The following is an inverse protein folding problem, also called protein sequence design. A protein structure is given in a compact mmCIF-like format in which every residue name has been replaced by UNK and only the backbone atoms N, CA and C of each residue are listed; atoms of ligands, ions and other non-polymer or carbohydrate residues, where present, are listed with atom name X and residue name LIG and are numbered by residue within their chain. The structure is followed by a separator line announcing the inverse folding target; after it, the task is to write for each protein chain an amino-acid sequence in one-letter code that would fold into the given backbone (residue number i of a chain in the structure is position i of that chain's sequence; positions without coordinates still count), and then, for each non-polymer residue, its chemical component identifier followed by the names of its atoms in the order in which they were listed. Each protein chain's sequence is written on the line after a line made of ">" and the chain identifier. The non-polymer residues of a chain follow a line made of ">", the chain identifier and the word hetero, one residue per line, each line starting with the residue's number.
data_IF_306812199571
#
_entry.id   IF_306812199571
#
_cell.length_a   1.000
_cell.length_b   1.000
_cell.length_c   1.000
_cell.angle_alpha   90.00
_cell.angle_beta   90.00
_cell.angle_gamma   90.00
#
_symmetry.space_group_name_H-M   'P 1'
#
loop_
_entity.id
_entity.type
_entity.pdbx_description
1 polymer ?
#
# COMPACT_ATOMS: atom_id res chain seq x y z
N UNK A 1 -12.75 7.97 -25.75
CA UNK A 1 -11.33 7.24 -25.83
C UNK A 1 -10.58 6.66 -24.99
N UNK A 2 -10.73 5.57 -24.52
CA UNK A 2 -10.44 5.12 -23.62
C UNK A 2 -9.18 4.02 -23.93
N UNK A 3 -7.83 4.90 -24.00
CA UNK A 3 -6.73 4.13 -24.33
C UNK A 3 -6.21 4.42 -22.74
N UNK A 4 -6.63 3.76 -21.78
CA UNK A 4 -5.69 3.31 -20.47
C UNK A 4 -4.27 2.91 -20.96
N UNK A 5 -3.36 3.34 -21.24
CA UNK A 5 -2.22 3.18 -21.08
C UNK A 5 -1.72 1.92 -19.75
N UNK A 6 -1.81 1.11 -20.07
CA UNK A 6 -0.48 0.36 -20.03
C UNK A 6 0.28 -0.31 -18.84
N UNK A 7 0.38 0.23 -17.90
CA UNK A 7 1.14 -0.02 -16.45
C UNK A 7 0.39 -0.57 -15.47
N UNK A 8 0.63 -1.24 -15.04
CA UNK A 8 0.17 -2.47 -14.12
C UNK A 8 0.24 -1.39 -12.91
N UNK A 9 -1.27 -1.55 -12.49
CA UNK A 9 -1.67 -0.71 -11.05
C UNK A 9 -1.15 -0.66 -9.88
N UNK A 10 -0.17 -2.16 -10.06
CA UNK A 10 0.46 -2.66 -8.57
C UNK A 10 1.98 -1.54 -8.39
N UNK A 11 2.74 -1.88 -10.00
CA UNK A 11 3.64 -0.73 -10.29
C UNK A 11 2.92 0.64 -10.10
N UNK A 12 2.23 0.76 -10.65
CA UNK A 12 2.08 2.80 -10.07
C UNK A 12 1.85 3.01 -8.80
N UNK A 13 1.06 1.87 -7.70
CA UNK A 13 0.92 1.87 -6.40
C UNK A 13 2.72 2.43 -6.05
N UNK A 14 3.22 0.92 -6.44
CA UNK A 14 4.65 1.46 -5.83
C UNK A 14 5.26 3.03 -5.71
N UNK A 15 5.17 3.89 -6.81
CA UNK A 15 5.47 4.66 -7.13
C UNK A 15 4.98 5.89 -6.00
N UNK A 16 4.38 5.52 -4.76
CA UNK A 16 4.05 6.14 -3.73
C UNK A 16 4.25 5.73 -2.33
N UNK A 17 5.61 4.54 -2.35
CA UNK A 17 6.30 3.89 -1.66
C UNK A 17 7.62 4.88 -1.35
N UNK A 18 8.18 4.47 -0.22
CA UNK A 18 9.86 4.78 0.58
C UNK A 18 9.41 3.63 0.90
N UNK A 19 11.16 3.25 0.53
CA UNK A 19 11.82 2.24 1.02
C UNK A 19 12.46 2.58 2.07
N UNK A 20 12.82 1.60 3.00
CA UNK A 20 13.46 1.79 4.63
C UNK A 20 14.66 0.80 4.34
N UNK A 21 15.61 1.33 4.79
CA UNK A 21 16.97 0.18 5.27
C UNK A 21 16.80 -0.98 5.50
N UNK A 22 15.80 -0.99 6.95
CA UNK A 22 15.43 -2.55 7.49
C UNK A 22 13.68 -2.44 7.40
N UNK A 23 12.82 -3.52 7.54
CA UNK A 23 11.74 -4.14 7.14
C UNK A 23 10.98 -3.75 8.93
N UNK A 24 10.62 -2.13 8.96
CA UNK A 24 10.46 -1.48 10.14
C UNK A 24 9.50 -0.24 9.55
N UNK A 25 8.42 -0.31 8.69
CA UNK A 25 7.84 0.02 8.14
C UNK A 25 6.47 -0.68 7.94
N UNK A 26 5.42 -0.58 7.50
CA UNK A 26 4.10 -0.57 6.99
C UNK A 26 3.97 -2.66 7.44
N UNK A 27 2.91 -2.65 8.11
CA UNK A 27 2.39 -4.13 8.31
C UNK A 27 2.17 -4.69 6.66
N UNK A 28 1.96 -6.01 6.30
CA UNK A 28 1.79 -6.30 5.30
C UNK A 28 -0.28 -6.05 5.20
N UNK A 29 -0.84 -6.77 6.00
CA UNK A 29 -2.04 -6.97 6.58
C UNK A 29 -2.78 -8.11 5.88
N UNK A 30 -4.51 -7.40 6.27
CA UNK A 30 -5.20 -8.69 4.67
C UNK A 30 -6.65 -7.52 4.70
N UNK A 31 -6.91 -8.33 3.75
CA UNK A 31 -8.36 -7.60 3.72
C UNK A 31 -9.39 -7.29 4.65
N UNK A 32 -9.05 -8.73 5.51
CA UNK A 32 -9.85 -8.54 6.87
C UNK A 32 -10.36 -7.99 8.04
N UNK A 33 -8.77 -7.13 7.93
CA UNK A 33 -8.64 -6.72 9.42
C UNK A 33 -9.62 -5.37 9.42
N UNK A 34 -10.13 -5.23 10.36
CA UNK A 34 -11.04 -4.21 10.92
C UNK A 34 -10.94 -3.30 12.33
N UNK A 35 -10.58 -2.13 12.68
CA UNK A 35 -10.87 -1.26 11.36
C UNK A 35 -9.66 -1.00 10.28
N UNK A 36 -10.75 -0.50 9.11
CA UNK A 36 -9.62 -0.69 7.87
C UNK A 36 -8.33 0.63 7.99
N UNK A 37 -7.01 0.50 8.19
CA UNK A 37 -6.21 1.42 8.30
C UNK A 37 -4.96 1.22 7.06
N UNK A 38 -5.36 2.17 6.17
CA UNK A 38 -4.16 2.55 4.91
C UNK A 38 -2.97 2.69 5.07
N UNK A 39 -2.68 3.75 6.93
CA UNK A 39 -1.47 4.31 7.50
C UNK A 39 -0.97 3.25 7.90
N UNK A 40 -1.36 1.85 8.21
CA UNK A 40 -0.85 0.88 9.48
C UNK A 40 -0.45 -0.04 8.74
N UNK A 41 -1.28 -0.90 7.23
CA UNK A 41 -0.99 -1.78 6.63
C UNK A 41 -0.93 -1.68 5.25
N UNK A 42 0.30 -2.03 4.49
CA UNK A 42 0.58 -2.13 3.09
C UNK A 42 -0.37 -2.41 2.33
N UNK A 43 -1.26 -3.40 2.37
CA UNK A 43 -2.36 -4.14 1.48
C UNK A 43 -4.01 -3.24 1.86
N UNK A 44 -3.91 -2.68 2.96
CA UNK A 44 -4.72 -1.50 3.23
C UNK A 44 -4.65 -0.47 2.67
N UNK A 45 -3.87 0.00 2.45
CA UNK A 45 -3.05 1.30 1.09
C UNK A 45 -3.55 1.29 -0.09
N UNK A 46 -2.38 -0.24 -0.86
CA UNK A 46 -3.45 -0.79 -1.62
C UNK A 46 -4.59 -0.74 -2.53
N UNK A 47 -5.44 -1.23 -1.40
CA UNK A 47 -7.19 -1.16 -1.34
C UNK A 47 -7.45 0.22 -1.70
N UNK A 48 -7.01 1.02 -1.18
CA UNK A 48 -7.60 2.47 -0.93
C UNK A 48 -7.30 2.97 -2.10
N UNK A 49 -5.79 2.96 -2.62
CA UNK A 49 -5.22 3.34 -4.18
C UNK A 49 -6.47 2.96 -5.48
N UNK A 50 -6.70 1.53 -4.99
CA UNK A 50 -7.11 0.84 -6.56
C UNK A 50 -9.04 2.02 -6.02
N UNK A 51 -9.77 1.82 -5.11
CA UNK A 51 -10.74 2.56 -4.72
C UNK A 51 -10.31 4.03 -5.54
N UNK A 52 -8.98 4.83 -4.56
CA UNK A 52 -9.38 6.22 -5.05
C UNK A 52 -9.32 6.10 -6.48
N UNK A 53 -8.52 5.43 -7.49
CA UNK A 53 -8.78 5.65 -8.72
C UNK A 53 -9.58 4.89 -9.81
N UNK A 54 -10.39 4.72 -8.77
CA UNK A 54 -11.90 3.62 -9.74
C UNK A 54 -11.53 2.40 -10.76
N UNK A 55 -10.25 1.66 -9.59
CA UNK A 55 -9.83 0.27 -10.53
C UNK A 55 -10.61 -0.53 -9.54
N UNK A 56 -11.13 -1.58 -9.76
CA UNK A 56 -11.97 -2.70 -9.76
C UNK A 56 -11.46 -3.95 -9.81
N UNK A 57 -10.78 -4.45 -10.16
CA UNK A 57 -9.85 -5.59 -10.10
C UNK A 57 -8.22 -5.33 -9.32
N UNK A 58 -8.45 -5.24 -7.84
CA UNK A 58 -7.45 -5.36 -7.02
C UNK A 58 -7.53 -7.01 -6.77
N UNK A 59 -5.86 -7.18 -6.70
CA UNK A 59 -5.50 -8.67 -6.32
C UNK A 59 -5.38 -8.71 -5.23
N UNK A 60 -5.33 -10.41 -4.75
CA UNK A 60 -5.40 -11.04 -3.59
C UNK A 60 -4.10 -10.67 -2.67
N UNK A 61 -4.65 -10.66 -1.43
CA UNK A 61 -2.84 -10.32 -0.91
C UNK A 61 -1.68 -11.33 -1.34
N UNK A 62 -2.36 -12.02 -1.38
CA UNK A 62 -1.36 -13.50 -1.56
C UNK A 62 -0.58 -13.14 -2.93
N UNK A 63 -1.44 -12.57 -4.10
CA UNK A 63 -0.88 -12.11 -5.32
C UNK A 63 -0.08 -10.97 -5.47
N UNK A 64 -0.20 -10.15 -4.25
CA UNK A 64 0.33 -8.45 -3.73
C UNK A 64 1.85 -8.80 -3.68
N UNK A 65 1.31 -9.88 -2.53
CA UNK A 65 2.78 -10.33 -1.70
C UNK A 65 4.22 -10.56 -2.42
N UNK A 66 3.35 -11.67 -3.54
CA UNK A 66 4.52 -12.00 -4.75
C UNK A 66 4.86 -11.35 -5.94
N UNK A 67 3.95 -10.18 -6.48
CA UNK A 67 4.23 -9.15 -7.65
C UNK A 67 5.36 -8.21 -7.06
N UNK A 68 4.74 -7.47 -5.73
CA UNK A 68 5.55 -6.58 -5.31
C UNK A 68 6.98 -6.48 -5.50
N UNK A 69 7.77 -7.64 -5.42
CA UNK A 69 9.42 -7.17 -5.42
C UNK A 69 9.57 -7.11 -6.85
N UNK A 70 8.83 -7.39 -7.70
CA UNK A 70 8.77 -7.13 -9.48
C UNK A 70 8.39 -5.50 -9.02
N UNK A 71 7.64 -5.31 -8.73
CA UNK A 71 7.08 -3.79 -9.03
C UNK A 71 8.03 -2.92 -8.81
N UNK A 72 8.39 -2.85 -7.31
CA UNK A 72 9.48 -2.03 -6.55
C UNK A 72 10.85 -1.93 -7.76
N UNK A 73 10.90 -3.22 -7.90
CA UNK A 73 12.59 -3.08 -8.89
C UNK A 73 12.66 -2.62 -10.06
N UNK A 74 11.06 -2.07 -10.87
CA UNK A 74 10.85 -1.38 -11.66
C UNK A 74 11.21 0.68 -10.69
N UNK A 75 11.24 0.63 -9.91
CA UNK A 75 12.01 1.83 -8.78
C UNK A 75 13.23 1.86 -8.76
N UNK A 76 13.69 0.84 -9.05
CA UNK A 76 15.55 0.48 -8.07
C UNK A 76 14.91 0.14 -6.58
N UNK A 77 13.70 0.41 -6.09
CA UNK A 77 13.45 -0.23 -4.54
C UNK A 77 13.86 -1.48 -4.33
N UNK A 78 14.16 -2.39 -3.15
CA UNK A 78 14.20 -3.52 -2.59
C UNK A 78 13.08 -3.96 -1.44
N UNK A 79 12.51 -5.16 -1.71
CA UNK A 79 11.76 -5.26 -0.59
C UNK A 79 11.67 -6.33 0.39
N UNK A 80 11.75 -6.07 1.59
CA UNK A 80 12.21 -6.70 2.59
C UNK A 80 10.60 -6.73 3.07
N UNK A 81 11.15 -7.66 3.82
CA UNK A 81 9.99 -8.15 5.22
C UNK A 81 10.67 -9.10 5.88
N UNK A 82 9.66 -8.96 7.37
CA UNK A 82 10.34 -9.78 8.42
C UNK A 82 9.01 -9.95 9.12
N UNK A 83 9.12 -11.05 10.18
CA UNK A 83 8.05 -11.66 10.85
C UNK A 83 7.77 -10.83 11.93
N UNK A 84 6.91 -10.54 12.95
CA UNK A 84 7.07 -9.48 13.78
C UNK A 84 6.27 -10.02 14.92
N UNK A 85 5.64 -9.52 16.01
CA UNK A 85 4.53 -9.99 16.78
C UNK A 85 3.29 -9.59 16.47
N UNK A 86 3.41 -8.46 15.56
CA UNK A 86 1.80 -7.87 15.35
C UNK A 86 1.71 -8.68 13.90
N UNK A 87 2.40 -9.58 13.13
CA UNK A 87 2.67 -9.99 11.31
C UNK A 87 3.81 -9.80 10.86
N UNK A 88 3.48 -9.75 9.34
CA UNK A 88 4.37 -8.96 8.79
C UNK A 88 4.63 -8.07 8.44
N UNK A 89 6.00 -7.60 8.82
CA UNK A 89 6.07 -6.44 8.38
C UNK A 89 7.32 -5.90 7.18
N UNK A 90 6.88 -4.69 6.11
CA UNK A 90 8.16 -4.86 5.24
C UNK A 90 8.71 -3.31 5.58
N UNK A 91 9.47 -3.21 4.78
CA UNK A 91 10.59 -2.06 4.67
C UNK A 91 9.42 -0.67 4.03
N UNK A 92 8.21 -0.49 3.60
CA UNK A 92 7.73 0.38 2.82
C UNK A 92 7.18 1.12 3.47
N UNK A 93 7.06 2.26 3.58
CA UNK A 93 6.13 3.07 4.07
C UNK A 93 5.29 4.14 2.80
N UNK A 94 4.52 4.66 3.12
CA UNK A 94 3.44 5.45 2.26
C UNK A 94 4.36 7.17 2.05
N UNK A 95 4.48 7.66 0.69
CA UNK A 95 4.90 8.63 0.90
C UNK A 95 3.41 9.81 0.35
N UNK A 96 3.41 10.04 2.17
CA UNK A 96 2.21 11.33 1.96
C UNK A 96 1.83 12.05 1.69
N UNK A 97 3.06 12.89 1.14
CA UNK A 97 2.94 14.10 0.10
C UNK A 97 1.75 13.09 -1.18
N UNK A 98 2.44 12.45 -1.87
CA UNK A 98 1.76 12.12 -3.26
C UNK A 98 0.91 11.20 -2.82
N UNK A 99 0.60 10.47 -1.63
CA UNK A 99 -0.32 9.65 -1.83
C UNK A 99 -1.94 10.20 -0.85
N UNK A 100 -1.55 11.73 -0.82
CA UNK A 100 -2.81 12.03 -0.24
C UNK A 100 -3.92 12.41 -1.55
N UNK A 101 -3.31 12.29 -2.38
CA UNK A 101 -4.31 12.66 -3.79
C UNK A 101 -5.46 11.45 -4.09
N UNK A 102 -5.10 10.17 -3.33
CA UNK A 102 -6.08 9.09 -3.73
C UNK A 102 -6.53 8.47 -2.23
N UNK A 103 -5.54 8.93 -1.19
CA UNK A 103 -5.95 8.47 0.02
C UNK A 103 -7.23 9.04 0.57
N UNK A 104 -8.43 8.10 1.26
CA UNK A 104 -9.39 8.89 2.04
C UNK A 104 -9.06 10.22 2.92
N UNK A 105 -9.29 11.02 2.64
CA UNK A 105 -9.08 12.02 3.77
C UNK A 105 -9.82 12.07 5.22
N UNK A 106 -9.24 11.72 6.33
CA UNK A 106 -9.13 11.62 7.47
C UNK A 106 -10.91 12.10 7.52
N UNK A 107 -11.73 11.45 7.82
CA UNK A 107 -13.34 12.03 8.06
C UNK A 107 -12.71 12.58 9.45
N UNK A 108 -12.85 13.45 10.07
CA UNK A 108 -11.95 14.05 11.74
C UNK A 108 -13.48 13.18 12.90
N UNK A 109 -13.44 11.59 12.52
CA UNK A 109 -14.21 10.86 13.61
C UNK A 109 -12.63 9.87 14.17
N UNK A 110 -12.07 10.18 13.53
CA UNK A 110 -10.85 9.06 14.38
C UNK A 110 -9.80 10.20 15.10
N UNK A 111 -10.31 11.39 15.72
CA UNK A 111 -9.46 11.79 16.78
C UNK A 111 -10.16 10.90 18.21
N UNK A 112 -8.82 10.46 18.96
CA UNK A 112 -9.02 9.81 20.18
C UNK A 112 -9.33 10.79 20.91
N UNK A 113 -10.72 10.79 21.47
CA UNK A 113 -11.35 11.61 22.72
C UNK A 113 -10.58 11.52 23.69
N UNK A 114 -10.06 12.86 24.06
CA UNK A 114 -9.08 13.30 25.08
C UNK A 114 -9.37 13.12 26.41
#
# INVERSE_FOLDING_TARGET
>A
MDIKRGTDPLVDFCGYLLASDEADGLLIGNAEIVPFNPRKYLYHAYLAYMKGNNLNKSISVTRFGMDMPGALAEYGQHYLRKKSKYGIRSNMNLNIDTASEWMPKLTRNDQPDE
#
